data_IF_586560249348
#
_entry.id   IF_586560249348
#
_cell.length_a   1.000
_cell.length_b   1.000
_cell.length_c   1.000
_cell.angle_alpha   90.00
_cell.angle_beta   90.00
_cell.angle_gamma   90.00
#
_symmetry.space_group_name_H-M   'P 1'
#
loop_
_entity.id
_entity.type
_entity.pdbx_description
1 polymer ?
#
# COMPACT_ATOMS: atom_id res chain seq x y z
N UNK A 1 -6.64 9.12 29.91
CA UNK A 1 -7.39 9.56 28.98
C UNK A 1 -7.60 7.86 28.33
N UNK A 2 -9.09 7.14 28.58
CA UNK A 2 -9.65 6.09 27.91
C UNK A 2 -9.87 6.13 26.80
N UNK A 3 -9.16 5.82 25.57
CA UNK A 3 -9.76 5.43 24.43
C UNK A 3 -11.21 4.50 24.69
N UNK A 4 -12.38 5.69 23.53
CA UNK A 4 -13.68 5.25 23.53
C UNK A 4 -13.84 4.83 22.04
N UNK A 5 -14.16 3.26 22.62
CA UNK A 5 -14.23 2.60 21.26
C UNK A 5 -15.05 3.37 20.12
N UNK A 6 -14.69 2.87 19.21
CA UNK A 6 -15.02 3.18 17.54
C UNK A 6 -15.91 2.45 17.51
N UNK A 7 -17.79 2.54 17.04
CA UNK A 7 -18.67 1.56 16.89
C UNK A 7 -18.27 0.43 15.73
N UNK A 8 -18.53 -0.36 15.51
CA UNK A 8 -18.46 -1.28 14.18
C UNK A 8 -19.28 -0.66 13.40
N UNK A 9 -20.05 0.07 12.72
CA UNK A 9 -20.84 0.69 12.30
C UNK A 9 -19.75 1.86 11.63
N UNK A 10 -19.01 2.15 12.12
CA UNK A 10 -18.60 3.68 11.16
C UNK A 10 -17.57 2.65 10.45
N UNK A 11 -17.51 1.47 10.58
CA UNK A 11 -16.35 0.90 9.71
C UNK A 11 -16.72 0.63 8.26
N UNK A 12 -15.98 1.58 7.41
CA UNK A 12 -16.47 1.26 5.93
C UNK A 12 -17.19 0.23 5.18
N UNK A 13 -17.86 -0.34 4.64
CA UNK A 13 -18.11 -1.80 4.27
C UNK A 13 -16.90 -1.10 2.63
N UNK A 14 -16.03 -2.13 2.08
CA UNK A 14 -15.00 -1.94 1.37
C UNK A 14 -16.12 -1.65 0.01
N UNK A 15 -16.45 -0.16 -0.45
CA UNK A 15 -16.91 -0.03 -1.76
C UNK A 15 -16.25 -1.01 -2.42
N UNK A 16 -17.07 -1.57 -3.62
CA UNK A 16 -15.83 -2.12 -5.20
C UNK A 16 -15.78 -0.72 -5.83
N UNK A 17 -15.27 0.46 -5.74
CA UNK A 17 -15.35 1.81 -6.17
C UNK A 17 -13.52 1.76 -6.00
N UNK A 18 -12.46 1.57 -6.69
CA UNK A 18 -11.46 2.29 -6.36
C UNK A 18 -11.65 3.51 -5.47
N UNK A 19 -10.33 2.99 -4.45
CA UNK A 19 -9.99 4.74 -3.48
C UNK A 19 -9.78 5.35 -4.18
N UNK A 20 -10.60 6.31 -4.78
CA UNK A 20 -10.08 7.88 -5.73
C UNK A 20 -9.50 8.99 -4.72
N UNK A 21 -8.38 8.86 -4.65
CA UNK A 21 -7.72 9.97 -4.07
C UNK A 21 -7.48 11.29 -4.58
N UNK A 22 -8.07 12.27 -4.79
CA UNK A 22 -8.15 13.75 -5.42
C UNK A 22 -7.08 13.90 -5.78
N UNK A 23 -6.25 13.72 -6.80
CA UNK A 23 -5.64 14.02 -7.63
C UNK A 23 -5.70 15.81 -7.66
N UNK A 24 -5.28 16.71 -7.66
CA UNK A 24 -5.42 17.77 -7.69
C UNK A 24 -5.34 18.18 -8.79
N UNK A 25 -6.26 17.97 -10.03
CA UNK A 25 -6.76 18.34 -11.44
C UNK A 25 -7.75 19.45 -11.45
N UNK A 26 -7.96 20.07 -10.42
CA UNK A 26 -8.73 21.41 -10.02
C UNK A 26 -8.10 22.28 -10.10
N UNK A 27 -7.98 23.41 -10.47
CA UNK A 27 -7.27 24.62 -10.75
C UNK A 27 -6.87 25.51 -9.76
N UNK A 28 -8.14 25.42 -9.16
CA UNK A 28 -8.76 26.03 -7.68
C UNK A 28 -8.56 25.25 -6.90
N UNK A 29 -8.11 24.01 -6.53
CA UNK A 29 -8.12 23.61 -5.25
C UNK A 29 -6.66 23.73 -4.32
N UNK A 30 -6.59 24.78 -3.75
CA UNK A 30 -6.01 24.64 -2.48
C UNK A 30 -5.18 24.01 -2.67
N UNK A 31 -3.19 24.40 -2.26
CA UNK A 31 -2.01 23.28 -2.01
C UNK A 31 -2.44 22.57 -0.79
N UNK A 32 -3.08 22.66 0.56
CA UNK A 32 -2.75 22.14 1.24
C UNK A 32 -3.53 21.19 1.31
N UNK A 33 -4.64 20.21 0.87
CA UNK A 33 -5.10 18.94 0.55
C UNK A 33 -3.87 18.33 0.28
N UNK A 34 -3.61 18.12 -0.71
CA UNK A 34 -3.14 17.07 -1.44
C UNK A 34 -1.36 17.00 -0.32
N UNK A 35 -0.93 17.68 -0.06
CA UNK A 35 0.09 17.40 1.24
C UNK A 35 -0.68 16.27 2.36
N UNK A 36 -1.98 15.99 2.71
CA UNK A 36 -2.53 14.98 3.73
C UNK A 36 -2.63 14.03 3.40
N UNK A 37 -2.11 13.48 1.91
CA UNK A 37 -2.31 12.40 1.65
C UNK A 37 -0.74 12.12 1.16
N UNK A 38 -0.01 13.13 1.12
CA UNK A 38 1.61 12.60 0.78
C UNK A 38 2.17 11.46 1.97
N UNK A 39 2.79 10.35 1.96
CA UNK A 39 3.28 9.90 2.92
C UNK A 39 4.33 10.47 3.15
N UNK A 40 4.92 10.36 4.50
CA UNK A 40 5.57 10.73 5.34
C UNK A 40 6.32 10.01 5.88
N UNK A 41 6.35 8.68 6.01
CA UNK A 41 7.47 7.33 5.82
C UNK A 41 7.33 6.07 5.37
N UNK A 42 6.04 5.78 4.82
CA UNK A 42 5.78 4.52 4.19
C UNK A 42 4.73 4.88 2.93
N UNK A 43 5.37 4.54 1.84
CA UNK A 43 4.03 4.61 0.62
C UNK A 43 3.88 3.00 1.05
N UNK A 44 2.55 3.21 0.47
CA UNK A 44 1.59 1.58 0.37
C UNK A 44 0.84 1.57 -0.65
N UNK A 45 1.24 2.00 -2.35
CA UNK A 45 0.50 2.40 -3.20
C UNK A 45 1.99 2.28 -4.52
N UNK A 46 1.03 2.54 -5.53
CA UNK A 46 1.70 2.64 -6.95
C UNK A 46 2.33 4.46 -6.89
N UNK A 47 1.24 4.85 -6.83
CA UNK A 47 1.04 6.65 -6.40
C UNK A 47 2.45 7.53 -6.17
N UNK A 48 3.36 6.87 -5.39
CA UNK A 48 4.36 7.01 -4.49
C UNK A 48 5.37 6.08 -4.48
N UNK A 49 5.37 5.17 -5.56
CA UNK A 49 7.04 4.26 -5.64
C UNK A 49 7.97 4.86 -6.25
N UNK A 50 8.91 4.80 -5.85
CA UNK A 50 10.37 5.38 -6.22
C UNK A 50 10.75 6.58 -6.23
N UNK A 51 10.01 6.97 -5.09
CA UNK A 51 10.55 8.79 -4.37
C UNK A 51 11.37 8.49 -3.22
N UNK A 52 12.77 9.11 -3.16
CA UNK A 52 13.57 9.24 -2.95
C UNK A 52 13.76 9.35 -1.29
N UNK A 53 12.52 10.30 -1.05
CA UNK A 53 12.29 10.45 0.77
C UNK A 53 11.55 9.51 1.19
N UNK A 54 11.21 8.71 0.44
CA UNK A 54 10.72 6.91 1.18
C UNK A 54 11.48 5.56 0.74
N UNK A 55 12.84 5.93 0.04
CA UNK A 55 13.71 5.10 -0.44
C UNK A 55 14.68 4.26 1.01
N UNK A 56 14.45 4.67 2.06
CA UNK A 56 15.14 4.30 3.29
C UNK A 56 14.23 3.52 3.94
N UNK A 57 12.58 3.50 3.40
CA UNK A 57 11.47 2.45 4.21
C UNK A 57 11.18 1.43 3.15
N UNK A 58 11.33 1.97 1.57
CA UNK A 58 11.68 0.63 0.89
C UNK A 58 12.99 -0.41 0.85
N UNK A 59 13.45 0.02 1.43
CA UNK A 59 14.79 -0.65 1.83
C UNK A 59 14.36 -1.74 2.89
N UNK A 60 14.13 -1.04 3.71
CA UNK A 60 13.05 -1.44 5.06
C UNK A 60 11.84 -2.85 5.15
N UNK A 61 11.09 -2.30 3.58
CA UNK A 61 10.27 -3.73 3.89
C UNK A 61 10.92 -4.87 2.98
N UNK A 62 12.25 -4.28 1.97
CA UNK A 62 12.83 -6.12 1.63
C UNK A 62 13.55 -6.42 3.08
N UNK A 63 13.92 -5.52 3.87
CA UNK A 63 14.57 -6.39 4.40
C UNK A 63 13.68 -7.08 5.69
N UNK A 64 12.77 -6.94 5.72
CA UNK A 64 11.34 -8.20 5.69
C UNK A 64 10.95 -9.04 5.28
N UNK A 65 10.80 -8.67 4.53
CA UNK A 65 10.97 -10.10 2.82
C UNK A 65 11.74 -11.00 3.79
N UNK A 66 12.99 -10.70 3.51
CA UNK A 66 14.22 -11.38 3.84
C UNK A 66 14.09 -12.19 5.21
N UNK A 67 12.95 -11.70 6.07
CA UNK A 67 13.14 -11.95 7.18
C UNK A 67 11.99 -13.15 7.31
N UNK A 68 11.06 -13.09 6.64
CA UNK A 68 10.13 -13.66 6.53
C UNK A 68 10.07 -15.97 6.73
N UNK A 69 9.58 -15.93 8.00
CA UNK A 69 10.02 -17.43 8.40
C UNK A 69 8.90 -18.32 7.31
N UNK A 70 9.67 -19.44 7.15
CA UNK A 70 9.21 -21.21 7.11
C UNK A 70 8.45 -21.20 5.43
N UNK A 71 7.77 -20.24 5.00
CA UNK A 71 6.93 -20.45 4.17
C UNK A 71 8.11 -19.73 2.32
N UNK A 72 8.32 -20.57 1.84
CA UNK A 72 8.61 -20.52 0.25
C UNK A 72 8.44 -19.00 -0.49
N UNK A 73 9.71 -18.57 -0.39
CA UNK A 73 9.03 -17.23 -1.45
C UNK A 73 8.14 -17.19 -2.47
N UNK A 74 8.51 -18.41 -3.31
CA UNK A 74 7.47 -18.70 -4.57
C UNK A 74 5.88 -18.88 -3.96
N UNK A 75 5.81 -19.26 -2.96
CA UNK A 75 3.54 -19.61 -2.72
C UNK A 75 3.49 -18.18 -2.08
N UNK A 76 4.59 -16.85 -1.63
CA UNK A 76 4.15 -15.71 -1.94
C UNK A 76 3.70 -15.14 -3.29
N UNK A 77 4.83 -15.08 -4.20
CA UNK A 77 4.58 -14.57 -5.65
C UNK A 77 3.28 -14.76 -6.42
N UNK A 78 3.13 -16.70 -6.36
CA UNK A 78 1.91 -17.19 -6.67
C UNK A 78 0.74 -16.38 -6.14
N UNK A 79 0.36 -16.14 -4.71
CA UNK A 79 -0.01 -15.58 -4.32
C UNK A 79 -0.93 -14.53 -4.80
N UNK A 80 0.25 -13.24 -5.17
CA UNK A 80 0.63 -11.77 -5.47
C UNK A 80 0.11 -12.19 -7.05
N UNK A 81 0.69 -12.89 -7.37
CA UNK A 81 0.29 -13.19 -9.11
C UNK A 81 -1.30 -13.70 -9.64
N UNK A 82 -1.76 -14.68 -8.44
CA UNK A 82 -3.22 -14.28 -8.44
C UNK A 82 -4.19 -13.52 -8.26
N UNK A 83 -4.00 -12.50 -7.73
CA UNK A 83 -4.58 -11.12 -7.52
C UNK A 83 -4.08 -10.06 -8.47
N UNK A 84 -3.00 -10.04 -8.60
CA UNK A 84 -2.47 -9.18 -9.33
C UNK A 84 -3.27 -8.07 -10.72
N UNK A 85 -3.75 -8.63 -11.07
CA UNK A 85 -4.60 -8.19 -12.15
C UNK A 85 -6.09 -7.27 -11.83
N UNK A 86 -6.87 -8.16 -10.75
CA UNK A 86 -7.87 -7.52 -9.76
C UNK A 86 -7.09 -6.17 -9.21
N UNK A 87 -6.01 -6.10 -8.75
CA UNK A 87 -5.64 -4.90 -7.74
C UNK A 87 -5.01 -3.65 -8.68
N UNK A 88 -4.92 -4.31 -10.48
CA UNK A 88 -4.54 -3.37 -11.27
C UNK A 88 -5.70 -2.59 -11.46
N UNK A 89 -6.77 -3.36 -11.76
CA UNK A 89 -8.09 -3.08 -11.58
C UNK A 89 -8.91 -1.94 -10.95
N UNK A 90 -8.36 -2.33 -9.23
CA UNK A 90 -8.40 -0.98 -8.48
C UNK A 90 -7.93 0.36 -8.42
N UNK A 91 -7.08 0.38 -9.31
CA UNK A 91 -6.26 1.60 -9.54
C UNK A 91 -6.62 2.33 -10.69
N UNK A 92 -7.43 3.66 -11.01
CA UNK A 92 -7.58 3.94 -11.72
C UNK A 92 -7.01 5.24 -12.61
N UNK A 93 -5.90 5.66 -11.73
CA UNK A 93 -4.74 6.70 -12.77
C UNK A 93 -3.55 5.73 -12.83
N UNK A 94 -3.17 5.65 -14.76
CA UNK A 94 -1.85 5.08 -14.88
C UNK A 94 -0.66 6.11 -14.34
N UNK A 95 0.46 4.85 -13.98
CA UNK A 95 1.42 5.21 -13.65
C UNK A 95 2.70 4.00 -13.82
N UNK A 96 3.84 4.85 -14.45
CA UNK A 96 4.93 3.34 -14.76
C UNK A 96 4.97 2.48 -14.01
N UNK A 97 5.05 1.75 -13.13
CA UNK A 97 4.38 1.14 -12.32
C UNK A 97 3.30 -0.30 -13.18
N UNK A 98 2.41 0.71 -13.15
CA UNK A 98 0.40 0.03 -13.32
C UNK A 98 0.73 0.03 -14.96
N UNK A 99 1.43 0.67 -15.45
CA UNK A 99 1.48 0.59 -17.24
C UNK A 99 2.35 -0.32 -18.01
N UNK A 100 3.63 -0.75 -17.23
CA UNK A 100 4.36 -1.83 -17.14
C UNK A 100 3.64 -2.90 -17.17
N UNK A 101 3.88 -4.42 -18.19
CA UNK A 101 3.54 -5.71 -18.33
C UNK A 101 4.55 -6.33 -17.65
N UNK A 102 5.46 -5.83 -16.99
CA UNK A 102 7.02 -6.31 -16.08
C UNK A 102 6.02 -6.84 -14.50
N UNK A 103 6.95 -7.28 -13.72
CA UNK A 103 6.90 -7.83 -12.28
C UNK A 103 6.65 -6.77 -11.63
N UNK A 104 7.10 -5.90 -12.03
CA UNK A 104 6.79 -4.27 -11.65
C UNK A 104 6.27 -4.19 -10.42
N UNK A 105 5.05 -4.19 -10.60
CA UNK A 105 3.40 -4.12 -9.72
C UNK A 105 3.26 -5.40 -8.96
N UNK A 106 3.60 -6.64 -9.30
CA UNK A 106 3.87 -7.74 -8.36
C UNK A 106 4.29 -7.49 -7.45
N UNK A 107 5.80 -7.09 -7.70
CA UNK A 107 6.93 -6.70 -6.59
C UNK A 107 6.46 -6.04 -5.55
N UNK A 108 5.79 -5.09 -5.82
CA UNK A 108 5.67 -3.69 -5.22
C UNK A 108 4.55 -4.56 -4.17
N UNK A 109 3.58 -5.57 -4.73
CA UNK A 109 2.02 -5.85 -3.73
C UNK A 109 2.93 -6.22 -3.07
N UNK A 110 3.73 -7.53 -3.69
CA UNK A 110 4.69 -8.99 -2.55
C UNK A 110 5.55 -7.86 -1.09
N UNK A 111 5.68 -6.56 -1.35
CA UNK A 111 6.59 -6.13 -0.62
C UNK A 111 5.41 -5.37 0.52
N UNK A 112 4.88 -5.13 -0.53
CA UNK A 112 3.60 -3.76 0.47
C UNK A 112 2.85 -4.83 1.06
N UNK A 113 2.76 -5.86 0.62
CA UNK A 113 1.40 -6.83 1.07
C UNK A 113 2.47 -7.36 2.62
N UNK A 114 3.63 -7.98 2.49
CA UNK A 114 4.59 -8.29 3.32
C UNK A 114 4.55 -7.40 4.52
N UNK A 115 4.85 -6.42 4.12
CA UNK A 115 5.06 -4.96 5.13
C UNK A 115 3.78 -4.95 6.09
N UNK A 116 2.72 -4.49 5.47
CA UNK A 116 1.34 -4.85 6.00
C UNK A 116 1.15 -5.99 7.29
N UNK A 117 0.99 -7.06 6.58
CA UNK A 117 1.09 -8.36 7.65
C UNK A 117 2.00 -8.54 8.53
N UNK A 118 3.00 -8.23 8.74
CA UNK A 118 4.02 -8.10 9.25
C UNK A 118 4.08 -6.72 10.76
N UNK A 119 3.78 -5.71 10.11
CA UNK A 119 3.52 -4.76 10.64
C UNK A 119 2.05 -5.01 11.64
N UNK A 120 0.63 -5.47 11.24
CA UNK A 120 -0.05 -6.22 11.93
C UNK A 120 0.50 -6.88 13.02
N UNK A 121 1.08 -7.75 12.73
CA UNK A 121 1.52 -9.11 13.60
C UNK A 121 2.30 -8.41 14.51
N UNK A 122 3.05 -7.49 14.54
CA UNK A 122 3.69 -6.38 15.54
C UNK A 122 2.62 -5.86 16.85
N UNK A 123 1.77 -5.30 15.84
CA UNK A 123 0.97 -3.97 16.58
C UNK A 123 -0.19 -4.90 17.48
N UNK A 124 -0.30 -6.43 16.93
CA UNK A 124 -1.28 -7.02 17.88
C UNK A 124 -0.74 -7.67 19.20
N UNK A 125 0.67 -7.97 18.94
CA UNK A 125 1.58 -8.42 20.37
C UNK A 125 2.07 -7.73 21.46
N UNK A 126 2.10 -6.04 20.67
CA UNK A 126 2.30 -5.05 21.50
C UNK A 126 0.63 -4.30 22.46
N UNK A 127 -0.05 -4.82 22.08
CA UNK A 127 -1.31 -4.62 22.77
C UNK A 127 -2.23 -6.07 23.50
#
# INVERSE_FOLDING_TARGET
MIPVPIPAAAIPVPSRAPFHVPVGSRPDDNSSCRKLYEPRLVAIRPYHHGRDELHAMEQHKWRFLQRAPTVPLSDFVDAVRAVEQRARCCYSESTAILDDDGDGFAEMLLLDGCFILEFSAKLSRAN
#
